data_IF_159691160213
#
_entry.id   IF_159691160213
#
_cell.length_a   1.000
_cell.length_b   1.000
_cell.length_c   1.000
_cell.angle_alpha   90.00
_cell.angle_beta   90.00
_cell.angle_gamma   90.00
#
_symmetry.space_group_name_H-M   'P 1'
#
loop_
_entity.id
_entity.type
_entity.pdbx_description
1 polymer ?
#
# COMPACT_ATOMS: atom_id res chain seq x y z
N UNK A 1 9.31 4.73 -53.34
CA UNK A 1 10.37 5.23 -52.24
C UNK A 1 10.32 4.58 -51.05
N UNK A 2 10.65 2.92 -50.57
CA UNK A 2 11.17 2.29 -49.37
C UNK A 2 11.79 3.08 -48.52
N UNK A 3 10.49 3.25 -47.44
CA UNK A 3 11.29 4.17 -46.05
C UNK A 3 11.82 3.13 -44.69
N UNK A 4 13.25 3.32 -44.74
CA UNK A 4 13.37 2.27 -43.92
C UNK A 4 13.47 3.06 -42.31
N UNK A 5 12.82 2.79 -41.52
CA UNK A 5 12.61 3.11 -39.84
C UNK A 5 13.70 2.43 -39.25
N UNK A 6 14.95 2.90 -38.84
CA UNK A 6 16.00 2.00 -38.02
C UNK A 6 15.27 2.28 -36.65
N UNK A 7 14.83 1.38 -36.13
CA UNK A 7 14.53 1.47 -34.44
C UNK A 7 15.70 1.13 -33.90
N UNK A 8 16.61 2.76 -33.31
CA UNK A 8 17.16 2.58 -32.48
C UNK A 8 16.69 1.71 -31.25
N UNK A 9 16.96 1.11 -30.20
CA UNK A 9 16.77 0.85 -28.64
C UNK A 9 17.77 0.88 -28.29
N UNK A 10 17.72 1.78 -27.07
CA UNK A 10 18.73 1.75 -25.73
C UNK A 10 18.91 1.03 -24.93
N UNK A 11 20.08 0.33 -25.36
CA UNK A 11 20.55 -0.70 -24.08
C UNK A 11 20.79 -0.19 -22.98
N UNK A 12 19.90 -0.04 -22.11
CA UNK A 12 20.59 0.07 -20.88
C UNK A 12 21.17 -1.36 -20.29
N UNK A 13 22.62 -1.43 -19.81
CA UNK A 13 23.01 -2.17 -19.57
C UNK A 13 23.93 -1.78 -17.63
N UNK A 14 22.49 -2.07 -16.89
CA UNK A 14 22.92 -1.62 -16.24
C UNK A 14 24.51 -2.88 -15.21
N UNK A 15 25.75 -2.96 -14.89
CA UNK A 15 26.40 -3.69 -14.61
C UNK A 15 26.34 -3.30 -12.88
N UNK A 16 25.75 -4.21 -11.50
CA UNK A 16 26.05 -3.95 -10.47
C UNK A 16 27.28 -4.63 -10.24
N UNK A 17 28.10 -4.00 -10.18
CA UNK A 17 29.56 -4.75 -9.65
C UNK A 17 28.89 -4.60 -8.19
N UNK A 18 29.08 -5.91 -7.54
CA UNK A 18 29.00 -6.67 -6.19
C UNK A 18 30.72 -6.84 -5.94
N UNK A 19 31.25 -5.23 -5.02
CA UNK A 19 32.50 -5.34 -4.95
C UNK A 19 32.24 -6.34 -3.44
N UNK A 20 32.75 -7.45 -3.60
CA UNK A 20 33.19 -8.09 -2.38
C UNK A 20 34.71 -7.62 -1.73
N UNK A 21 34.42 -6.57 -0.84
CA UNK A 21 34.97 -6.25 0.26
C UNK A 21 35.66 -7.46 1.28
N UNK A 22 36.14 -8.15 0.71
CA UNK A 22 36.91 -9.22 1.80
C UNK A 22 37.49 -8.92 2.43
N UNK A 23 38.58 -9.29 3.82
CA UNK A 23 39.30 -8.83 4.32
C UNK A 23 39.15 -8.05 5.98
N UNK A 24 39.21 -8.23 6.93
CA UNK A 24 40.59 -9.11 7.36
C UNK A 24 40.33 -9.75 8.71
N UNK A 25 40.84 -11.35 9.09
CA UNK A 25 40.98 -11.61 10.27
C UNK A 25 41.74 -11.09 11.07
N UNK A 26 41.14 -10.43 12.26
CA UNK A 26 41.54 -9.89 13.93
C UNK A 26 41.90 -10.52 15.00
N UNK A 27 42.43 -11.75 14.93
CA UNK A 27 43.12 -12.19 16.55
C UNK A 27 43.44 -10.84 17.17
N UNK A 28 42.38 -10.72 18.34
CA UNK A 28 42.47 -9.81 19.14
C UNK A 28 41.82 -10.13 20.43
N UNK A 29 42.34 -10.83 20.98
CA UNK A 29 42.28 -11.45 22.91
C UNK A 29 41.92 -9.30 23.53
N UNK A 30 40.76 -9.43 23.75
CA UNK A 30 39.83 -8.56 24.78
C UNK A 30 38.78 -8.98 25.74
N UNK A 31 39.87 -9.40 27.02
CA UNK A 31 38.95 -9.52 28.23
C UNK A 31 37.59 -8.42 28.53
N UNK A 32 36.59 -8.54 27.92
CA UNK A 32 35.48 -7.90 28.84
C UNK A 32 34.40 -8.76 29.84
N UNK A 33 34.28 -8.37 30.79
CA UNK A 33 33.13 -8.53 31.89
C UNK A 33 32.75 -9.57 32.03
N UNK A 34 32.72 -10.30 33.06
CA UNK A 34 31.62 -11.25 33.75
C UNK A 34 30.26 -10.38 34.55
N UNK A 35 29.10 -10.58 34.04
CA UNK A 35 28.19 -10.61 34.28
C UNK A 35 27.64 -11.66 34.30
N UNK A 36 27.96 -12.37 35.91
CA UNK A 36 27.35 -13.58 36.09
C UNK A 36 25.77 -13.36 36.00
N UNK A 37 24.70 -13.99 36.77
CA UNK A 37 23.56 -15.01 37.30
C UNK A 37 22.44 -14.87 36.77
N UNK A 38 21.80 -15.42 36.35
CA UNK A 38 21.33 -16.93 36.72
C UNK A 38 20.21 -17.67 36.20
N UNK A 39 19.56 -18.61 36.75
CA UNK A 39 18.63 -19.33 36.66
C UNK A 39 17.50 -18.70 36.10
N UNK A 40 16.64 -19.24 34.93
CA UNK A 40 16.15 -20.66 34.80
C UNK A 40 14.95 -20.43 35.33
N UNK A 41 13.82 -20.09 34.45
CA UNK A 41 12.29 -20.71 34.16
C UNK A 41 12.26 -20.72 33.02
N UNK A 42 11.47 -21.48 32.71
CA UNK A 42 10.89 -21.99 31.28
C UNK A 42 9.68 -21.67 31.70
N UNK A 43 9.11 -20.69 30.72
CA UNK A 43 7.29 -19.82 31.39
C UNK A 43 6.37 -21.23 30.54
N UNK A 44 6.05 -21.45 31.54
CA UNK A 44 4.92 -22.63 30.91
C UNK A 44 3.79 -22.05 30.94
N UNK A 45 2.86 -22.52 29.19
CA UNK A 45 2.40 -21.49 28.67
C UNK A 45 0.61 -21.48 28.94
N UNK A 46 0.50 -22.22 30.26
CA UNK A 46 -0.71 -22.99 30.55
C UNK A 46 -1.30 -22.37 31.64
N UNK A 47 -1.71 -20.43 31.95
CA UNK A 47 -2.39 -20.18 32.78
C UNK A 47 -2.75 -18.84 33.15
N UNK A 48 -3.02 -18.02 31.81
CA UNK A 48 -3.93 -16.93 31.71
C UNK A 48 -4.75 -16.43 30.74
N UNK A 49 -5.85 -16.69 31.84
CA UNK A 49 -7.37 -16.44 31.53
C UNK A 49 -7.49 -15.69 32.18
N UNK A 50 -7.68 -14.22 31.44
CA UNK A 50 -8.14 -13.23 32.09
C UNK A 50 -9.45 -13.37 33.01
N UNK A 51 -9.67 -13.33 34.17
CA UNK A 51 -10.66 -13.21 34.87
C UNK A 51 -11.95 -12.43 34.24
N UNK A 52 -12.57 -12.73 33.80
CA UNK A 52 -13.77 -11.61 32.81
C UNK A 52 -14.99 -11.27 34.12
N UNK A 53 -14.76 -11.10 35.16
CA UNK A 53 -15.47 -10.92 36.40
C UNK A 53 -15.60 -9.64 37.24
N UNK A 54 -14.31 -8.65 36.69
CA UNK A 54 -14.23 -7.37 36.91
C UNK A 54 -14.64 -6.25 36.12
N UNK A 55 -15.26 -6.60 35.11
CA UNK A 55 -15.52 -5.71 33.94
C UNK A 55 -17.06 -4.91 34.10
N UNK A 56 -16.87 -3.65 34.51
CA UNK A 56 -18.29 -2.97 35.03
C UNK A 56 -19.58 -3.08 33.90
N UNK A 57 -20.77 -3.67 34.47
CA UNK A 57 -21.94 -3.77 33.01
C UNK A 57 -22.30 -2.53 32.27
N UNK A 58 -21.73 -2.41 31.34
CA UNK A 58 -22.30 -1.21 30.20
C UNK A 58 -23.78 -0.96 30.07
N UNK A 59 -24.11 -0.39 30.73
CA UNK A 59 -25.74 0.06 30.61
C UNK A 59 -26.17 -0.26 28.99
N UNK A 60 -26.90 -1.08 28.62
CA UNK A 60 -27.87 -1.64 27.54
C UNK A 60 -28.85 -0.03 27.18
N UNK A 61 -28.31 0.95 26.57
CA UNK A 61 -29.16 1.67 26.15
C UNK A 61 -30.20 1.51 24.72
N UNK A 62 -31.18 0.66 25.10
CA UNK A 62 -32.30 0.08 24.40
C UNK A 62 -33.65 1.67 24.21
N UNK A 63 -32.86 2.59 23.58
CA UNK A 63 -33.60 3.60 23.16
C UNK A 63 -34.42 3.59 22.22
N UNK A 64 -35.72 2.73 21.87
CA UNK A 64 -36.90 2.86 21.03
C UNK A 64 -37.60 4.00 21.05
N UNK A 65 -37.30 4.61 19.81
CA UNK A 65 -39.18 5.39 19.63
C UNK A 65 -39.08 5.42 18.21
N UNK A 66 -40.21 4.60 17.92
CA UNK A 66 -41.15 4.64 16.85
C UNK A 66 -41.82 6.00 16.78
N UNK A 67 -41.97 6.12 15.29
CA UNK A 67 -43.34 6.88 14.99
C UNK A 67 -43.00 7.79 13.40
N UNK A 68 -43.44 7.84 12.17
CA UNK A 68 -44.59 7.19 11.86
C UNK A 68 -44.72 7.75 10.64
N UNK A 69 -45.19 6.72 9.92
CA UNK A 69 -46.14 6.74 8.44
C UNK A 69 -45.86 8.35 7.02
N UNK A 70 -45.51 7.93 6.81
CA UNK A 70 -45.31 8.59 5.14
C UNK A 70 -45.48 8.21 3.70
N UNK A 71 -46.49 7.53 3.50
CA UNK A 71 -46.65 6.98 2.23
C UNK A 71 -46.33 7.63 1.07
N UNK A 72 -45.45 7.55 0.40
CA UNK A 72 -45.75 7.91 -1.44
C UNK A 72 -45.53 6.38 -2.31
N UNK A 73 -46.01 5.76 -2.98
CA UNK A 73 -46.08 4.92 -3.71
C UNK A 73 -45.44 5.10 -5.22
N UNK A 74 -44.65 4.30 -5.80
CA UNK A 74 -44.51 4.26 -7.38
C UNK A 74 -43.10 4.44 -7.73
N UNK A 75 -42.12 4.09 -8.17
CA UNK A 75 -41.00 3.89 -8.73
C UNK A 75 -40.01 2.58 -8.77
N UNK A 76 -39.97 1.83 -9.89
CA UNK A 76 -39.07 1.12 -10.34
C UNK A 76 -38.05 0.78 -9.74
N UNK A 77 -38.15 -0.74 -9.32
CA UNK A 77 -36.91 -1.62 -9.06
C UNK A 77 -35.91 -1.60 -10.24
N UNK A 78 -35.02 -0.41 -9.69
CA UNK A 78 -33.48 -0.47 -10.66
C UNK A 78 -32.94 -0.91 -9.31
N UNK A 79 -31.92 -1.82 -9.28
CA UNK A 79 -31.22 -2.68 -8.57
C UNK A 79 -30.15 -1.23 -8.44
N UNK A 80 -29.61 -1.17 -7.61
CA UNK A 80 -28.13 -0.51 -7.35
C UNK A 80 -27.02 -0.99 -7.57
N UNK A 81 -26.76 -1.00 -9.02
CA UNK A 81 -24.97 -1.62 -8.95
C UNK A 81 -24.33 -0.50 -8.48
N UNK A 82 -23.90 -0.78 -7.14
CA UNK A 82 -22.47 -0.34 -6.99
C UNK A 82 -21.33 -0.45 -8.17
N UNK A 83 -21.83 -0.33 -9.13
CA UNK A 83 -20.64 0.07 -10.27
C UNK A 83 -20.22 1.83 -9.85
N UNK A 84 -19.34 1.90 -9.10
CA UNK A 84 -18.93 3.19 -8.76
C UNK A 84 -17.87 3.43 -10.27
N UNK A 85 -19.11 4.51 -10.96
CA UNK A 85 -18.58 4.82 -12.17
C UNK A 85 -17.88 6.07 -12.39
N UNK A 86 -16.28 5.77 -11.72
CA UNK A 86 -15.36 7.19 -11.87
C UNK A 86 -14.58 6.53 -12.73
N UNK A 87 -15.37 6.57 -14.17
CA UNK A 87 -14.74 6.40 -15.71
C UNK A 87 -14.16 8.12 -15.99
N UNK A 88 -13.31 8.65 -15.23
CA UNK A 88 -12.73 9.71 -15.58
C UNK A 88 -11.82 9.23 -16.54
N UNK A 89 -12.14 9.21 -17.67
CA UNK A 89 -11.54 8.96 -19.31
C UNK A 89 -10.45 9.65 -18.74
N UNK A 90 -9.08 9.41 -19.28
CA UNK A 90 -7.95 9.54 -18.88
C UNK A 90 -7.48 10.87 -20.06
N UNK A 91 -7.58 12.17 -19.86
CA UNK A 91 -7.51 13.16 -20.11
C UNK A 91 -5.81 13.29 -20.26
N UNK A 92 -5.47 12.84 -21.57
CA UNK A 92 -4.26 13.02 -22.54
C UNK A 92 -3.30 13.54 -21.56
N UNK A 93 -2.67 12.62 -20.63
CA UNK A 93 -1.23 12.93 -19.69
C UNK A 93 -1.45 13.17 -18.17
N UNK A 94 -3.01 13.15 -17.99
CA UNK A 94 -2.77 13.38 -16.58
C UNK A 94 -2.93 11.26 -16.16
N UNK A 95 -2.46 11.90 -14.39
CA UNK A 95 -1.97 10.39 -14.14
C UNK A 95 -3.57 9.95 -13.07
N UNK A 96 -4.33 10.91 -13.22
CA UNK A 96 -5.55 10.81 -12.81
C UNK A 96 -6.18 9.33 -12.79
N UNK A 97 -6.72 8.77 -11.63
CA UNK A 97 -7.18 7.64 -11.76
C UNK A 97 -7.37 6.61 -10.41
N UNK A 98 -8.05 5.23 -10.03
CA UNK A 98 -7.93 4.17 -8.94
C UNK A 98 -7.24 3.45 -10.21
N UNK A 99 -6.05 3.10 -9.69
CA UNK A 99 -4.40 2.53 -9.96
C UNK A 99 -4.27 0.67 -9.11
N UNK A 100 -4.55 0.20 -9.82
CA UNK A 100 -4.00 -1.72 -8.92
C UNK A 100 -2.74 -2.14 -9.32
N UNK A 101 -2.10 -2.36 -8.82
CA UNK A 101 -1.13 -3.69 -9.38
C UNK A 101 -1.73 -4.91 -9.76
N UNK A 102 -2.97 -5.46 -9.06
CA UNK A 102 -3.30 -6.76 -9.41
C UNK A 102 -4.86 -6.41 -9.55
N UNK A 103 -5.83 -5.73 -10.73
CA UNK A 103 -7.17 -5.69 -10.90
C UNK A 103 -8.08 -6.37 -10.61
N UNK A 104 -7.40 -8.01 -10.69
CA UNK A 104 -8.38 -8.99 -10.41
C UNK A 104 -8.72 -9.42 -9.10
N UNK A 105 -7.95 -8.97 -8.16
CA UNK A 105 -8.09 -9.00 -6.74
C UNK A 105 -7.37 -7.18 -5.88
N UNK A 106 -8.27 -6.88 -6.41
CA UNK A 106 -8.44 -5.53 -5.95
C UNK A 106 -8.39 -5.24 -4.36
N UNK A 107 -8.98 -5.95 -3.38
CA UNK A 107 -9.23 -6.34 -2.28
C UNK A 107 -7.11 -6.80 -1.65
N UNK A 108 -6.38 -7.05 -2.41
CA UNK A 108 -5.11 -7.48 -1.96
C UNK A 108 -4.17 -6.84 -2.72
N UNK A 109 -4.63 -6.15 -3.50
CA UNK A 109 -4.01 -5.21 -4.20
C UNK A 109 -3.28 -4.04 -3.62
N UNK A 110 -1.64 -3.62 -4.08
CA UNK A 110 -1.67 -2.33 -3.62
C UNK A 110 -2.19 -1.59 -4.92
N UNK A 111 -2.80 -0.25 -4.26
CA UNK A 111 -3.41 0.87 -4.82
C UNK A 111 -2.53 1.86 -4.70
N UNK A 112 -2.70 2.80 -6.15
CA UNK A 112 -2.13 4.30 -5.87
C UNK A 112 -3.77 5.12 -6.55
N UNK A 113 -4.33 5.73 -5.41
CA UNK A 113 -5.20 6.90 -6.06
C UNK A 113 -4.70 8.24 -6.03
N UNK A 114 -4.79 8.56 -7.77
CA UNK A 114 -4.55 9.69 -7.85
C UNK A 114 -5.60 10.90 -8.35
N UNK A 115 -5.72 12.32 -8.06
CA UNK A 115 -6.21 13.44 -8.26
C UNK A 115 -5.32 14.77 -7.98
N UNK A 116 -5.73 14.96 -9.31
CA UNK A 116 -4.95 16.41 -9.70
C UNK A 116 -3.38 16.56 -9.07
N UNK A 117 -2.96 16.65 -8.39
CA UNK A 117 -2.20 16.66 -7.78
C UNK A 117 -1.51 16.05 -6.06
N UNK A 118 -2.66 15.34 -5.65
CA UNK A 118 -2.98 15.02 -4.84
C UNK A 118 -3.19 13.22 -5.38
N UNK A 119 -2.34 12.32 -3.91
CA UNK A 119 -2.54 11.18 -4.12
C UNK A 119 -2.42 10.43 -2.69
N UNK A 120 -3.45 8.72 -2.68
CA UNK A 120 -3.00 8.20 -1.62
C UNK A 120 -2.74 6.68 -2.15
N UNK A 121 -1.18 6.13 -1.29
CA UNK A 121 -1.27 4.91 -1.57
C UNK A 121 -1.82 3.87 -0.60
N UNK A 122 -2.11 2.63 -0.93
CA UNK A 122 -2.67 1.72 0.09
C UNK A 122 -1.76 0.28 -0.03
N UNK A 123 -0.69 0.05 0.44
CA UNK A 123 -0.14 -1.61 0.63
C UNK A 123 -1.00 -2.24 0.96
N UNK A 124 -1.35 -3.50 0.12
CA UNK A 124 -1.71 -4.71 0.21
C UNK A 124 -3.13 -4.88 1.08
N UNK A 125 -3.95 -4.79 0.50
CA UNK A 125 -5.67 -3.99 1.34
C UNK A 125 -6.04 -5.37 1.95
N UNK A 126 -5.28 -6.62 1.68
CA UNK A 126 -5.69 -8.02 2.10
C UNK A 126 -4.95 -8.50 3.36
N UNK A 127 -3.79 -7.85 3.73
CA UNK A 127 -2.83 -8.63 4.70
C UNK A 127 -2.87 -7.77 5.77
N UNK A 128 -1.90 -6.55 5.79
CA UNK A 128 -1.62 -5.21 6.65
C UNK A 128 -1.85 -4.20 6.21
N UNK A 129 -1.62 -3.27 5.00
CA UNK A 129 -2.73 -2.57 4.84
C UNK A 129 -2.31 -0.93 4.81
N UNK A 130 -0.83 -0.79 4.87
CA UNK A 130 -0.13 0.30 5.49
C UNK A 130 -0.72 1.38 4.37
N UNK A 131 -1.25 2.65 5.08
CA UNK A 131 -2.25 4.03 4.51
C UNK A 131 -1.39 4.94 4.54
N UNK A 132 -0.82 5.67 3.22
CA UNK A 132 0.08 6.51 2.84
C UNK A 132 -0.89 7.66 2.71
N UNK A 133 -2.25 8.54 2.92
CA UNK A 133 -3.02 9.39 2.75
C UNK A 133 -2.49 10.46 2.13
N UNK A 134 -1.49 10.98 2.27
CA UNK A 134 -0.51 12.23 2.23
C UNK A 134 0.06 12.32 1.19
N UNK A 135 0.17 12.02 0.01
CA UNK A 135 0.67 11.90 -1.32
C UNK A 135 0.63 12.95 -2.16
N UNK A 136 1.92 13.71 -2.88
CA UNK A 136 1.70 14.74 -3.60
C UNK A 136 2.25 14.52 -4.98
N UNK A 137 1.67 14.89 -6.39
CA UNK A 137 2.44 14.56 -7.95
C UNK A 137 2.98 16.25 -7.63
N UNK A 138 4.28 16.43 -8.25
CA UNK A 138 4.98 17.51 -9.02
C UNK A 138 5.78 16.70 -10.42
N UNK A 139 4.53 17.19 -10.95
CA UNK A 139 5.36 16.11 -12.88
C UNK A 139 5.05 14.81 -12.63
N UNK A 140 5.86 13.83 -12.92
CA UNK A 140 5.48 12.40 -12.36
C UNK A 140 6.33 12.23 -11.43
N UNK A 141 7.17 13.12 -10.38
CA UNK A 141 7.15 12.77 -9.33
C UNK A 141 6.61 12.49 -8.09
N UNK A 142 6.18 11.89 -7.38
CA UNK A 142 5.58 11.20 -6.37
C UNK A 142 5.77 11.21 -4.96
N UNK A 143 5.23 12.24 -4.21
CA UNK A 143 5.91 11.84 -2.36
C UNK A 143 4.79 11.91 -1.89
N UNK A 144 5.06 10.75 -0.60
CA UNK A 144 3.85 10.64 0.47
C UNK A 144 4.79 11.23 1.28
N UNK A 145 3.55 11.98 2.04
CA UNK A 145 3.70 12.58 3.43
C UNK A 145 3.60 11.85 4.74
N UNK A 146 3.75 10.28 4.89
CA UNK A 146 3.63 9.49 5.88
C UNK A 146 2.76 8.44 5.50
N UNK A 147 2.68 7.38 6.36
CA UNK A 147 2.39 6.52 6.43
C UNK A 147 1.63 6.05 7.76
N UNK A 148 0.33 5.36 7.24
CA UNK A 148 0.20 5.04 8.79
C UNK A 148 0.37 3.42 8.75
N UNK A 149 0.97 2.74 9.32
CA UNK A 149 1.46 1.38 9.88
C UNK A 149 0.39 0.42 10.71
N UNK A 150 -0.40 -0.39 9.64
CA UNK A 150 -0.87 -1.44 9.71
C UNK A 150 -0.75 -2.79 9.62
N UNK A 151 0.23 -3.46 10.66
CA UNK A 151 0.65 -5.04 10.70
C UNK A 151 2.14 -4.83 11.22
N UNK A 152 2.58 -5.84 10.86
CA UNK A 152 4.48 -5.69 11.47
C UNK A 152 5.44 -5.55 10.42
N UNK A 153 5.02 -5.26 9.20
CA UNK A 153 6.02 -4.75 8.45
C UNK A 153 5.30 -3.30 7.77
N UNK A 154 6.17 -2.53 7.81
CA UNK A 154 6.45 -0.92 7.52
C UNK A 154 6.69 -0.91 6.02
N UNK A 155 5.91 0.15 5.06
CA UNK A 155 6.04 0.66 4.08
C UNK A 155 6.97 1.88 4.15
N UNK A 156 8.28 1.67 3.95
CA UNK A 156 9.39 2.61 3.60
C UNK A 156 9.90 3.59 2.44
N UNK A 157 9.23 3.56 1.35
CA UNK A 157 9.47 4.04 0.48
C UNK A 157 8.46 4.91 0.06
N UNK A 158 9.14 6.39 0.33
CA UNK A 158 8.40 7.61 0.34
C UNK A 158 8.04 8.45 -1.16
N UNK A 159 9.00 7.94 -1.78
CA UNK A 159 8.76 9.05 -3.27
C UNK A 159 9.12 7.70 -4.17
N UNK A 160 8.38 8.09 -5.64
CA UNK A 160 8.57 7.30 -6.85
C UNK A 160 8.84 8.34 -7.92
N UNK A 161 8.90 7.46 -9.20
CA UNK A 161 8.56 8.43 -10.35
C UNK A 161 7.47 7.65 -11.32
N UNK A 162 7.02 8.18 -12.12
CA UNK A 162 5.40 7.29 -12.69
C UNK A 162 5.74 7.99 -14.13
N UNK A 163 5.18 7.07 -15.18
CA UNK A 163 5.46 7.15 -16.20
C UNK A 163 4.26 5.77 -16.97
N UNK A 164 3.06 7.07 -17.64
CA UNK A 164 2.08 6.31 -18.68
C UNK A 164 2.50 5.79 -19.63
N UNK A 165 2.19 4.12 -19.61
CA UNK A 165 2.60 3.57 -20.83
C UNK A 165 1.51 4.28 -21.85
N UNK A 166 2.32 3.40 -23.56
CA UNK A 166 1.14 3.85 -24.26
C UNK A 166 -0.08 2.88 -24.69
N UNK A 167 0.22 1.84 -23.95
CA UNK A 167 -0.99 0.51 -23.88
C UNK A 167 -2.07 1.72 -22.32
N UNK A 168 -1.78 2.86 -21.61
CA UNK A 168 -3.11 2.92 -20.90
C UNK A 168 -2.83 2.12 -19.13
N UNK A 169 -0.98 1.67 -18.95
CA UNK A 169 -0.82 0.98 -17.73
C UNK A 169 -0.22 2.03 -16.94
N UNK A 170 0.17 2.33 -15.92
CA UNK A 170 1.41 3.02 -15.25
C UNK A 170 2.14 2.31 -15.09
N UNK A 171 3.38 3.05 -15.27
CA UNK A 171 4.98 2.28 -14.58
C UNK A 171 5.15 3.25 -13.32
N UNK A 172 5.44 2.78 -12.02
CA UNK A 172 6.06 3.46 -10.73
C UNK A 172 7.24 2.58 -10.72
N UNK A 173 8.24 3.58 -10.25
CA UNK A 173 9.22 3.55 -9.86
C UNK A 173 9.71 3.33 -8.63
N UNK A 174 9.95 3.41 -7.70
CA UNK A 174 9.93 3.63 -6.11
C UNK A 174 11.48 4.24 -6.05
N UNK A 175 11.44 4.97 -4.88
CA UNK A 175 13.25 5.25 -4.50
C UNK A 175 13.96 3.81 -4.00
N UNK A 176 13.36 2.79 -3.71
CA UNK A 176 13.97 1.92 -3.36
C UNK A 176 14.05 0.99 -4.94
N UNK A 177 13.97 1.18 -6.02
CA UNK A 177 13.85 0.62 -7.40
C UNK A 177 13.33 -0.44 -7.26
N UNK A 178 12.30 -0.90 -6.65
CA UNK A 178 11.27 -1.47 -6.68
C UNK A 178 10.37 -1.06 -8.12
N UNK A 179 9.58 -1.76 -8.91
CA UNK A 179 9.09 -1.80 -10.06
C UNK A 179 8.09 -2.18 -10.16
N UNK A 180 6.66 -1.27 -10.10
CA UNK A 180 5.47 -1.92 -10.11
C UNK A 180 4.52 -1.48 -11.53
N UNK A 181 3.84 -2.40 -12.14
CA UNK A 181 3.04 -1.45 -13.19
C UNK A 181 1.43 -1.80 -12.87
N UNK A 182 0.78 -0.59 -12.64
CA UNK A 182 -0.63 -0.53 -12.34
C UNK A 182 -1.38 -0.08 -13.23
N UNK A 183 -2.58 -0.97 -13.00
CA UNK A 183 -3.96 -0.65 -14.31
C UNK A 183 -4.91 -0.14 -14.03
N UNK A 184 -5.10 0.96 -14.48
CA UNK A 184 -6.83 1.92 -14.08
C UNK A 184 -7.88 1.19 -14.12
N UNK A 185 -8.69 1.13 -12.93
CA UNK A 185 -10.24 0.04 -12.86
C UNK A 185 -11.43 1.35 -12.74
N UNK A 186 -11.23 2.53 -13.48
CA UNK A 186 -12.04 3.56 -14.29
C UNK A 186 -12.51 3.81 -15.05
#
# INVERSE_FOLDING_TARGET
MRSSIRLALPIVATMATFALAGCADDDGHGTFGAIGGGGGEAIDPGDYVPDDSDLPSMPSDEGDTGSDAGTTDGGSTDGGTTDGGLGGGMSDGSFDGDWYVDPTHQDESHNLYILGTSAAFFEDLGAEGDLCDSGTLNGPNLTLGGCSVYGEQEWTDMTATLSLNGDGTLQVVWASGLTETYVNVG
#
